data_IF_784944941053
#
_entry.id   IF_784944941053
#
_cell.length_a   1.000
_cell.length_b   1.000
_cell.length_c   1.000
_cell.angle_alpha   90.00
_cell.angle_beta   90.00
_cell.angle_gamma   90.00
#
_symmetry.space_group_name_H-M   'P 1'
#
loop_
_entity.id
_entity.type
_entity.pdbx_description
1 polymer ?
#
# COMPACT_ATOMS: atom_id res chain seq x y z
N UNK A 1 5.56 -9.58 -3.00
CA UNK A 1 5.61 -8.57 -4.11
C UNK A 1 4.94 -9.39 -5.51
N UNK A 2 4.96 -8.21 -6.27
CA UNK A 2 4.94 -8.61 -7.66
C UNK A 2 4.96 -7.09 -8.12
N UNK A 3 5.75 -6.56 -8.04
CA UNK A 3 6.32 -4.95 -8.22
C UNK A 3 6.64 -5.15 -9.94
N UNK A 4 5.57 -4.70 -10.95
CA UNK A 4 5.58 -4.67 -12.36
C UNK A 4 6.88 -4.21 -12.58
N UNK A 5 6.92 -3.91 -14.08
CA UNK A 5 8.23 -2.90 -14.48
C UNK A 5 8.44 -1.72 -14.46
N UNK A 6 9.18 -0.75 -14.33
CA UNK A 6 8.74 1.02 -14.13
C UNK A 6 8.56 1.35 -15.06
N UNK A 7 7.83 1.04 -16.30
CA UNK A 7 7.51 1.68 -17.70
C UNK A 7 5.70 1.51 -17.18
N UNK A 8 5.46 0.65 -16.63
CA UNK A 8 4.03 0.24 -16.26
C UNK A 8 2.91 1.02 -15.07
N UNK A 9 4.09 1.77 -14.61
CA UNK A 9 3.80 2.83 -12.79
C UNK A 9 3.51 1.38 -12.19
N UNK A 10 4.68 1.23 -11.13
CA UNK A 10 4.55 0.78 -9.86
C UNK A 10 4.57 1.41 -8.75
N UNK A 11 4.43 0.61 -7.44
CA UNK A 11 4.02 0.75 -6.17
C UNK A 11 3.19 2.31 -5.74
N UNK A 12 1.81 1.63 -5.52
CA UNK A 12 0.93 2.12 -4.84
C UNK A 12 1.39 2.60 -3.68
N UNK A 13 1.03 3.66 -2.97
CA UNK A 13 1.52 4.62 -1.71
C UNK A 13 0.08 5.15 -1.58
N UNK A 14 -0.46 4.48 -0.37
CA UNK A 14 -2.08 5.19 0.39
C UNK A 14 -1.56 5.56 1.44
N UNK A 15 -2.73 6.49 1.93
CA UNK A 15 -2.62 7.19 3.21
C UNK A 15 -1.62 8.50 3.24
N UNK A 16 -0.96 8.84 1.84
CA UNK A 16 -0.74 10.04 1.79
C UNK A 16 -0.92 11.48 2.12
N UNK A 17 -2.01 11.67 2.75
CA UNK A 17 -2.74 12.83 3.03
C UNK A 17 -3.04 12.83 4.40
N UNK A 18 -2.47 11.60 5.01
CA UNK A 18 -2.93 11.20 6.28
C UNK A 18 -2.01 12.24 7.49
N UNK A 19 -1.15 12.69 7.28
CA UNK A 19 -0.68 13.53 7.60
C UNK A 19 0.36 14.66 7.24
N UNK A 20 0.17 16.32 7.74
CA UNK A 20 0.99 17.27 7.46
C UNK A 20 2.12 16.83 6.71
N UNK A 21 2.42 17.31 5.28
CA UNK A 21 3.96 16.80 4.79
C UNK A 21 4.39 15.37 4.24
N UNK A 22 3.02 14.63 4.72
CA UNK A 22 3.49 12.82 4.61
C UNK A 22 3.95 13.08 3.15
N UNK A 23 2.81 13.16 2.20
CA UNK A 23 3.08 13.66 0.40
C UNK A 23 4.19 14.26 0.08
N UNK A 24 4.97 14.85 0.24
CA UNK A 24 6.47 15.66 -0.10
C UNK A 24 7.58 14.73 0.27
N UNK A 25 7.37 14.14 1.30
CA UNK A 25 8.23 13.10 1.94
C UNK A 25 8.45 11.71 1.50
N UNK A 26 6.64 11.19 0.65
CA UNK A 26 7.26 10.32 0.10
C UNK A 26 7.82 10.12 -1.61
N UNK A 27 7.35 11.67 -1.49
CA UNK A 27 7.83 11.71 -3.17
C UNK A 27 8.91 12.16 -3.56
N UNK A 28 9.58 13.14 -2.20
CA UNK A 28 11.30 13.25 -1.50
C UNK A 28 12.16 11.57 -1.66
N UNK A 29 11.59 10.80 -1.33
CA UNK A 29 12.48 9.64 -1.04
C UNK A 29 12.12 8.61 -2.51
N UNK A 30 11.16 8.88 -2.75
CA UNK A 30 10.67 8.42 -4.11
C UNK A 30 11.86 8.47 -5.19
N UNK A 31 11.86 9.83 -5.19
CA UNK A 31 12.96 10.11 -6.01
C UNK A 31 14.45 10.37 -5.91
N UNK A 32 14.49 10.05 -4.07
CA UNK A 32 15.94 9.62 -3.88
C UNK A 32 16.30 7.59 -4.47
N UNK A 33 15.69 7.22 -4.09
CA UNK A 33 15.55 5.40 -4.19
C UNK A 33 15.30 5.22 -5.70
N UNK A 34 14.68 6.24 -6.81
CA UNK A 34 14.50 6.10 -8.39
C UNK A 34 12.98 5.17 -8.24
N UNK A 35 11.98 4.93 -7.17
CA UNK A 35 11.16 4.53 -7.48
C UNK A 35 9.98 5.12 -8.01
N UNK A 36 9.30 4.56 -9.45
CA UNK A 36 8.28 5.36 -9.70
C UNK A 36 7.04 4.58 -8.89
N UNK A 37 6.23 6.02 -8.30
CA UNK A 37 5.59 5.04 -7.02
C UNK A 37 4.07 6.40 -7.50
N UNK A 38 3.01 5.64 -7.26
CA UNK A 38 1.37 6.48 -7.54
C UNK A 38 1.18 6.66 -5.77
N UNK A 39 0.37 7.87 -5.68
CA UNK A 39 0.25 8.10 -4.23
C UNK A 39 -1.37 8.23 -4.53
N UNK A 40 -2.35 7.83 -3.25
CA UNK A 40 -3.31 8.01 -3.00
C UNK A 40 -3.27 8.93 -1.87
N UNK A 41 -4.18 10.00 -1.40
CA UNK A 41 -4.08 10.12 -0.28
C UNK A 41 -5.26 9.46 1.02
N UNK A 42 -5.95 8.92 0.87
CA UNK A 42 -6.85 7.93 1.42
C UNK A 42 -6.34 7.67 2.52
N UNK A 43 -6.47 7.54 3.80
CA UNK A 43 -6.20 6.47 4.85
C UNK A 43 -6.89 5.23 5.05
N UNK A 44 -8.24 5.13 4.48
CA UNK A 44 -9.20 4.37 4.82
C UNK A 44 -9.12 2.90 3.39
N UNK A 45 -9.18 1.87 3.49
CA UNK A 45 -8.98 0.61 2.82
C UNK A 45 -9.59 -0.62 3.40
N UNK A 46 -8.98 -1.39 2.64
CA UNK A 46 -9.72 -2.90 2.99
C UNK A 46 -8.48 -3.87 3.41
N UNK A 47 -7.80 -2.90 4.83
CA UNK A 47 -6.70 -3.84 5.12
C UNK A 47 -6.27 -3.39 6.92
N UNK A 48 -5.49 -3.55 7.58
CA UNK A 48 -5.50 -3.30 8.94
C UNK A 48 -4.88 -1.99 8.96
N UNK A 49 -4.43 -1.57 8.45
CA UNK A 49 -3.89 0.56 8.60
C UNK A 49 -5.58 1.08 8.58
N UNK A 50 -6.75 0.33 8.13
CA UNK A 50 -7.85 1.38 8.54
C UNK A 50 -8.09 1.57 9.94
N UNK A 51 -7.96 0.75 10.63
CA UNK A 51 -8.26 1.12 11.81
C UNK A 51 -7.35 1.91 12.71
N UNK A 52 -5.98 2.12 12.19
CA UNK A 52 -4.67 2.81 12.85
C UNK A 52 -5.77 4.54 12.67
N UNK A 53 -6.49 4.11 11.18
CA UNK A 53 -6.46 5.76 10.32
C UNK A 53 -8.14 6.25 10.87
N UNK A 54 -8.82 5.55 11.81
CA UNK A 54 -10.09 5.65 12.43
C UNK A 54 -9.75 6.04 13.79
N UNK A 55 -8.85 5.96 14.50
CA UNK A 55 -8.12 6.44 15.61
C UNK A 55 -7.31 7.52 15.16
N UNK A 56 -7.23 8.61 14.37
CA UNK A 56 -6.88 9.50 13.91
C UNK A 56 -5.12 9.11 13.84
N UNK A 57 -4.37 8.29 13.60
CA UNK A 57 -3.11 7.72 13.84
C UNK A 57 -2.71 7.85 11.68
N UNK A 58 -0.95 9.31 11.79
CA UNK A 58 -1.20 8.92 10.64
C UNK A 58 -0.90 7.41 9.72
N UNK A 59 -1.24 6.99 9.01
CA UNK A 59 -1.02 5.57 7.89
C UNK A 59 -0.31 6.07 6.69
N UNK A 60 0.90 4.46 6.24
CA UNK A 60 0.84 4.49 4.78
C UNK A 60 1.15 3.47 4.69
N UNK A 61 0.72 3.11 3.47
CA UNK A 61 0.40 1.18 3.00
C UNK A 61 1.06 0.97 1.60
N UNK A 62 1.66 -0.03 1.19
CA UNK A 62 2.26 -0.33 -0.05
C UNK A 62 1.46 -1.18 -0.66
N UNK A 63 1.39 -1.25 -2.23
CA UNK A 63 0.38 -2.33 -2.62
C UNK A 63 0.87 -1.93 -4.11
N UNK A 64 1.33 -3.61 -4.79
CA UNK A 64 1.82 -3.48 -6.24
C UNK A 64 1.12 -3.70 -7.10
N UNK A 65 -0.43 -3.44 -6.90
CA UNK A 65 -1.55 -4.39 -7.46
C UNK A 65 -2.36 -5.38 -6.87
N UNK A 66 -3.25 -6.05 -7.68
CA UNK A 66 -3.65 -7.47 -7.91
C UNK A 66 -3.07 -7.98 -9.20
N UNK A 67 -3.34 -8.99 -8.71
CA UNK A 67 -2.71 -10.15 -9.62
C UNK A 67 -3.93 -11.24 -9.86
N UNK A 68 -3.60 -11.91 -11.01
CA UNK A 68 -4.08 -13.52 -11.31
C UNK A 68 -4.44 -14.36 -10.65
N UNK A 69 -3.00 -14.65 -9.42
CA UNK A 69 -3.61 -15.86 -8.78
C UNK A 69 -4.08 -15.22 -7.01
N UNK A 70 -4.62 -13.84 -6.98
CA UNK A 70 -4.83 -13.31 -5.83
C UNK A 70 -6.32 -13.71 -5.29
N UNK A 71 -5.86 -14.02 -3.84
CA UNK A 71 -6.65 -14.86 -3.17
C UNK A 71 -7.34 -16.56 -4.16
N UNK A 72 -6.08 -16.89 -4.30
CA UNK A 72 -6.12 -18.04 -4.85
C UNK A 72 -5.09 -19.36 -4.49
N UNK A 73 -5.48 -20.24 -4.01
CA UNK A 73 -4.41 -21.56 -3.70
C UNK A 73 -2.98 -21.86 -4.58
N UNK A 74 -3.14 -20.81 -5.44
CA UNK A 74 -2.19 -20.75 -6.72
C UNK A 74 -0.97 -19.54 -6.28
N UNK A 75 -1.44 -18.97 -5.37
CA UNK A 75 -0.18 -17.59 -4.89
C UNK A 75 0.60 -17.94 -3.93
N UNK A 76 1.99 -18.52 -4.65
CA UNK A 76 2.88 -19.81 -4.73
C UNK A 76 4.29 -18.56 -4.23
N UNK A 77 5.29 -18.86 -3.53
CA UNK A 77 6.39 -17.85 -3.51
C UNK A 77 7.44 -17.84 -4.80
N UNK A 78 7.00 -18.53 -5.48
CA UNK A 78 8.23 -19.17 -6.56
C UNK A 78 7.48 -17.94 -7.78
N UNK A 79 6.74 -17.12 -7.59
CA UNK A 79 5.84 -16.07 -8.44
C UNK A 79 5.95 -14.63 -8.05
N UNK A 80 6.71 -15.17 -6.62
CA UNK A 80 7.23 -13.52 -6.04
C UNK A 80 8.21 -12.65 -6.99
N UNK A 81 8.31 -11.46 -7.42
CA UNK A 81 9.39 -10.58 -7.76
C UNK A 81 10.13 -10.52 -6.59
N UNK A 82 11.41 -11.41 -6.93
CA UNK A 82 12.50 -10.82 -5.24
C UNK A 82 13.12 -9.22 -5.25
N UNK A 83 13.21 -9.45 -6.83
CA UNK A 83 14.39 -8.17 -6.57
C UNK A 83 13.48 -7.01 -6.60
N UNK A 84 12.02 -6.51 -7.26
CA UNK A 84 11.02 -5.84 -7.42
C UNK A 84 10.83 -5.86 -5.43
N UNK A 85 10.63 -6.87 -4.61
CA UNK A 85 10.38 -6.78 -3.33
C UNK A 85 11.24 -6.15 -2.34
N UNK A 86 12.64 -6.64 -3.08
CA UNK A 86 13.64 -6.28 -1.92
C UNK A 86 13.75 -4.46 -2.47
N UNK A 87 13.54 -4.00 -3.42
CA UNK A 87 13.13 -2.55 -3.58
C UNK A 87 11.94 -1.81 -3.10
N UNK A 88 10.97 -2.85 -3.18
CA UNK A 88 9.91 -2.02 -1.95
C UNK A 88 10.30 -1.76 -0.59
N UNK A 89 11.16 -3.32 0.04
CA UNK A 89 11.37 -2.87 1.51
C UNK A 89 12.87 -1.50 2.15
N UNK A 90 13.44 -1.41 1.10
CA UNK A 90 14.74 -0.84 1.03
C UNK A 90 14.05 0.72 1.00
N UNK A 91 12.62 0.87 -0.07
CA UNK A 91 12.07 2.42 0.25
C UNK A 91 11.89 2.28 1.30
N UNK A 92 10.79 1.43 1.33
CA UNK A 92 9.84 1.61 2.95
C UNK A 92 10.66 1.90 4.09
N UNK A 93 12.18 0.92 4.37
CA UNK A 93 13.35 1.37 5.44
C UNK A 93 13.29 2.78 5.67
N UNK A 94 14.13 3.38 4.39
CA UNK A 94 14.14 4.86 4.20
C UNK A 94 13.34 5.98 4.55
N UNK A 95 11.85 5.38 4.60
CA UNK A 95 10.70 6.31 4.40
C UNK A 95 10.65 5.93 6.47
N UNK A 96 10.93 4.94 6.88
CA UNK A 96 10.82 4.64 7.88
C UNK A 96 11.96 5.45 8.51
N UNK A 97 13.40 5.34 8.01
CA UNK A 97 14.05 5.84 8.79
C UNK A 97 14.15 7.54 9.02
N UNK A 98 13.56 7.74 7.72
CA UNK A 98 13.53 9.67 7.60
C UNK A 98 12.53 9.82 8.89
N UNK A 99 11.57 9.43 8.95
CA UNK A 99 10.00 9.58 9.81
C UNK A 99 10.28 9.33 11.30
N UNK A 100 11.31 8.67 11.56
CA UNK A 100 11.81 8.26 12.68
C UNK A 100 13.11 9.20 13.20
N UNK A 101 13.78 9.70 12.44
CA UNK A 101 14.31 10.66 12.76
C UNK A 101 14.63 11.88 12.95
N UNK A 102 13.00 12.45 12.49
CA UNK A 102 12.27 13.84 12.94
C UNK A 102 11.93 14.21 14.55
N UNK A 103 12.26 15.25 14.85
CA UNK A 103 11.97 15.81 15.82
C UNK A 103 10.73 15.35 16.40
N UNK A 104 9.76 16.26 15.50
CA UNK A 104 8.46 16.23 16.03
C UNK A 104 7.91 14.62 15.01
N UNK A 105 6.66 14.10 16.11
CA UNK A 105 5.48 13.30 15.83
C UNK A 105 4.80 14.00 14.02
N UNK A 106 4.47 13.31 13.46
CA UNK A 106 3.66 13.82 12.40
C UNK A 106 2.52 14.18 13.21
N UNK A 107 1.79 15.73 12.29
CA UNK A 107 0.79 15.53 12.98
C UNK A 107 -0.68 15.19 12.03
N UNK A 108 -1.57 14.10 12.64
CA UNK A 108 -2.56 13.85 11.45
C UNK A 108 -3.24 14.98 11.17
N UNK A 109 -3.76 14.25 9.65
CA UNK A 109 -4.83 15.04 8.96
C UNK A 109 -5.92 14.19 8.43
N UNK A 110 -6.86 14.34 8.21
CA UNK A 110 -8.21 13.26 7.76
C UNK A 110 -8.02 13.73 6.28
N UNK A 111 -7.82 12.57 5.91
CA UNK A 111 -7.90 12.28 4.34
C UNK A 111 -9.02 11.65 3.79
N UNK A 112 -9.84 11.63 3.42
CA UNK A 112 -11.06 10.67 2.76
C UNK A 112 -11.95 10.05 3.66
N UNK A 113 -12.71 8.83 3.78
CA UNK A 113 -13.79 8.48 4.69
C UNK A 113 -13.20 7.62 5.65
N UNK A 114 -13.69 7.61 7.30
CA UNK A 114 -13.28 6.75 8.30
C UNK A 114 -14.15 5.59 8.04
N UNK A 115 -15.03 5.13 6.84
CA UNK A 115 -15.70 4.28 6.76
C UNK A 115 -16.18 4.10 5.73
N UNK A 116 -16.77 2.93 5.82
CA UNK A 116 -16.84 1.59 4.54
C UNK A 116 -18.81 2.88 3.43
N UNK A 117 -18.56 3.89 2.90
CA UNK A 117 -19.29 3.98 1.66
C UNK A 117 -20.50 2.92 1.46
N UNK A 118 -21.73 3.25 2.29
CA UNK A 118 -23.23 2.27 2.31
C UNK A 118 -23.53 2.52 0.67
N UNK A 119 -22.46 1.25 -0.17
CA UNK A 119 -22.80 0.61 -1.28
C UNK A 119 -21.25 1.02 -1.98
N UNK A 120 -21.34 -0.59 -1.81
CA UNK A 120 -19.95 -0.84 -3.25
C UNK A 120 -20.31 -2.53 -3.15
N UNK A 121 -20.07 -2.62 -4.65
CA UNK A 121 -20.46 -4.03 -5.34
C UNK A 121 -19.76 -4.97 -4.59
N UNK A 122 -20.22 -6.04 -4.58
CA UNK A 122 -19.32 -7.86 -4.24
C UNK A 122 -18.71 -7.68 -5.13
N UNK A 123 -17.18 -8.51 -4.88
CA UNK A 123 -16.29 -8.89 -5.98
C UNK A 123 -16.97 -10.64 -5.81
N UNK A 124 -16.79 -10.90 -6.61
CA UNK A 124 -17.53 -12.22 -6.66
C UNK A 124 -16.18 -13.77 -6.15
N UNK A 125 -16.05 -13.89 -5.01
CA UNK A 125 -15.20 -15.16 -4.24
C UNK A 125 -15.50 -16.28 -5.17
N UNK A 126 -15.31 -16.86 -5.83
CA UNK A 126 -15.61 -18.56 -6.75
C UNK A 126 -14.73 -19.27 -5.59
N UNK A 127 -14.91 -20.28 -5.41
CA UNK A 127 -14.82 -21.73 -4.58
C UNK A 127 -14.73 -22.40 -6.02
N UNK A 128 -13.87 -22.46 -6.35
CA UNK A 128 -14.42 -24.23 -7.12
C UNK A 128 -14.04 -25.58 -6.48
N UNK A 129 -15.41 -25.91 -6.25
CA UNK A 129 -15.55 -26.97 -5.46
C UNK A 129 -14.78 -27.98 -6.16
N UNK A 130 -13.80 -28.63 -6.05
CA UNK A 130 -13.36 -30.03 -6.49
C UNK A 130 -14.00 -31.27 -6.27
N UNK A 131 -14.98 -31.46 -6.88
CA UNK A 131 -15.88 -32.71 -6.41
C UNK A 131 -14.75 -33.79 -6.78
N UNK A 132 -14.53 -35.03 -6.16
CA UNK A 132 -14.14 -36.36 -5.83
C UNK A 132 -15.60 -36.83 -7.26
N UNK A 133 -14.69 -37.56 -7.90
CA UNK A 133 -15.13 -38.66 -8.82
C UNK A 133 -13.54 -39.59 -8.99
#
# INVERSE_FOLDING_TARGET
GRLRDEEKQSLTIGGTGTAIGLKDLVAEVAEKDKIGVKMSPEGYGPSDHANFYTHDIPVLFFFTGVHDDYHTPADDADKINYPGEKKVADYAADLIETVANEEKAMTFQEAGPKEQPKGRRRFKVIYESAQRI
#
